data_IF_821497953616
#
_entry.id   IF_821497953616
#
_cell.length_a   1.000
_cell.length_b   1.000
_cell.length_c   1.000
_cell.angle_alpha   90.00
_cell.angle_beta   90.00
_cell.angle_gamma   90.00
#
_symmetry.space_group_name_H-M   'P 1'
#
loop_
_entity.id
_entity.type
_entity.pdbx_description
1 polymer ?
#
# COMPACT_ATOMS: atom_id res chain seq x y z
N UNK A 1 -23.58 -33.97 -12.64
CA UNK A 1 -23.19 -32.64 -12.67
C UNK A 1 -22.46 -32.26 -11.08
N UNK A 2 -21.25 -32.34 -11.09
CA UNK A 2 -20.07 -32.45 -10.16
C UNK A 2 -19.59 -32.25 -10.42
N UNK A 3 -18.75 -31.76 -11.25
CA UNK A 3 -17.16 -31.68 -11.92
C UNK A 3 -16.37 -30.54 -12.11
N UNK A 4 -17.84 -28.97 -11.06
CA UNK A 4 -16.59 -27.48 -11.37
C UNK A 4 -16.82 -27.45 -10.11
N UNK A 5 -16.34 -28.31 -8.91
CA UNK A 5 -16.13 -28.04 -7.49
C UNK A 5 -14.84 -28.83 -7.41
N UNK A 6 -14.48 -30.15 -8.17
CA UNK A 6 -13.39 -30.53 -7.94
C UNK A 6 -12.17 -30.12 -8.49
N UNK A 7 -12.44 -29.18 -9.79
CA UNK A 7 -11.41 -28.19 -10.52
C UNK A 7 -10.92 -27.41 -9.54
N UNK A 8 -11.68 -26.51 -8.96
CA UNK A 8 -11.22 -25.47 -8.02
C UNK A 8 -10.56 -25.98 -6.97
N UNK A 9 -10.51 -27.22 -6.36
CA UNK A 9 -9.99 -27.31 -5.31
C UNK A 9 -8.37 -27.91 -6.09
N UNK A 10 -8.54 -28.37 -7.13
CA UNK A 10 -7.21 -28.92 -7.40
C UNK A 10 -6.50 -28.14 -7.42
N UNK A 11 -7.07 -26.69 -8.18
CA UNK A 11 -6.45 -25.63 -9.03
C UNK A 11 -6.07 -24.79 -8.02
N UNK A 12 -6.49 -24.78 -6.72
CA UNK A 12 -6.21 -24.16 -5.25
C UNK A 12 -4.79 -24.77 -4.84
N UNK A 13 -4.96 -26.34 -4.81
CA UNK A 13 -3.81 -26.55 -4.37
C UNK A 13 -2.54 -27.09 -4.83
N UNK A 14 -2.72 -26.67 -6.46
CA UNK A 14 -1.28 -26.86 -7.41
C UNK A 14 -0.65 -25.21 -7.20
N UNK A 15 -1.62 -23.85 -7.05
CA UNK A 15 -0.82 -22.85 -6.64
C UNK A 15 -0.73 -22.73 -5.20
N UNK A 16 -1.08 -23.10 -4.10
CA UNK A 16 -0.60 -23.12 -2.50
C UNK A 16 1.20 -24.01 -3.12
N UNK A 17 1.05 -25.39 -3.47
CA UNK A 17 2.55 -25.43 -3.62
C UNK A 17 3.23 -25.12 -4.72
N UNK A 18 3.06 -24.10 -5.39
CA UNK A 18 3.68 -23.65 -6.53
C UNK A 18 3.95 -22.05 -6.09
N UNK A 19 3.08 -21.40 -4.79
CA UNK A 19 3.32 -19.99 -4.50
C UNK A 19 3.62 -20.14 -2.73
N UNK A 20 3.44 -21.54 -2.28
CA UNK A 20 3.55 -21.31 -0.98
C UNK A 20 4.91 -20.47 -0.49
N UNK A 21 5.05 -20.08 1.09
CA UNK A 21 6.37 -18.99 1.73
C UNK A 21 7.30 -19.13 1.15
N UNK A 22 7.70 -20.54 0.34
CA UNK A 22 9.48 -20.81 -0.01
C UNK A 22 9.58 -21.12 -1.51
N UNK A 23 8.14 -20.54 -2.33
CA UNK A 23 8.66 -20.66 -3.51
C UNK A 23 8.93 -19.33 -4.01
N UNK A 24 9.87 -19.65 -5.24
CA UNK A 24 10.60 -18.24 -6.06
C UNK A 24 9.23 -17.83 -6.59
N UNK A 25 9.92 -16.42 -6.06
CA UNK A 25 8.30 -15.29 -5.93
C UNK A 25 8.40 -14.85 -8.23
N UNK A 26 7.62 -14.96 -8.93
CA UNK A 26 7.50 -14.72 -10.03
C UNK A 26 7.76 -13.13 -10.44
N UNK A 27 8.90 -13.19 -10.84
CA UNK A 27 9.66 -11.98 -11.79
C UNK A 27 8.04 -10.86 -12.32
N UNK A 28 8.00 -10.03 -11.53
CA UNK A 28 7.21 -8.65 -12.18
C UNK A 28 7.93 -7.70 -12.84
N UNK A 29 6.84 -7.42 -14.07
CA UNK A 29 7.40 -6.21 -14.74
C UNK A 29 6.74 -5.16 -14.62
N UNK A 30 6.93 -4.29 -13.43
CA UNK A 30 6.63 -2.98 -13.17
C UNK A 30 6.59 -2.16 -13.94
N UNK A 31 7.16 -1.81 -14.72
CA UNK A 31 7.10 -1.07 -15.83
C UNK A 31 5.87 -0.98 -16.78
N UNK A 32 5.13 -2.34 -17.01
CA UNK A 32 4.23 -2.87 -17.26
C UNK A 32 3.13 -2.60 -16.93
N UNK A 33 3.30 -2.47 -15.01
CA UNK A 33 2.01 -2.78 -14.42
C UNK A 33 1.71 -0.81 -14.01
N UNK A 34 3.16 -0.07 -14.44
CA UNK A 34 2.61 1.34 -13.92
C UNK A 34 3.11 2.46 -15.39
N UNK A 35 2.59 2.01 -16.62
CA UNK A 35 2.89 2.20 -17.51
C UNK A 35 3.26 3.94 -17.85
N UNK A 36 1.94 5.02 -16.88
CA UNK A 36 2.19 6.07 -16.82
C UNK A 36 3.15 6.68 -15.66
N UNK A 37 3.32 6.09 -14.97
CA UNK A 37 4.61 6.45 -13.55
C UNK A 37 6.27 6.82 -13.92
N UNK A 38 6.25 6.80 -15.13
CA UNK A 38 7.87 6.76 -15.71
C UNK A 38 8.71 6.67 -14.54
N UNK A 39 8.94 5.41 -14.20
CA UNK A 39 9.89 4.48 -13.53
C UNK A 39 11.04 4.31 -13.88
N UNK A 40 11.58 4.75 -13.08
CA UNK A 40 13.79 4.73 -13.31
C UNK A 40 14.31 3.53 -11.92
N UNK A 41 15.33 3.51 -12.46
CA UNK A 41 16.25 2.23 -11.54
C UNK A 41 15.70 2.47 -10.00
N UNK A 42 16.12 3.76 -9.49
CA UNK A 42 15.73 3.69 -8.23
C UNK A 42 14.28 3.07 -8.02
N UNK A 43 12.96 3.66 -8.17
CA UNK A 43 11.79 3.42 -8.33
C UNK A 43 11.95 1.47 -8.35
N UNK A 44 12.62 0.86 -9.49
CA UNK A 44 12.14 -0.77 -9.75
C UNK A 44 13.21 -1.37 -8.06
N UNK A 45 14.64 -0.64 -8.03
CA UNK A 45 14.86 -1.38 -7.37
C UNK A 45 13.94 -1.15 -5.78
N UNK A 46 13.01 -0.12 -5.32
CA UNK A 46 12.19 0.31 -4.84
C UNK A 46 11.41 -0.71 -4.59
N UNK A 47 10.82 -1.09 -5.15
CA UNK A 47 9.72 -2.03 -5.51
C UNK A 47 9.88 -3.29 -5.47
N UNK A 48 11.07 -3.60 -5.90
CA UNK A 48 11.37 -5.31 -5.67
C UNK A 48 11.78 -5.49 -4.56
N UNK A 49 12.36 -4.36 -4.19
CA UNK A 49 12.63 -5.06 -2.16
C UNK A 49 11.77 -5.12 -1.43
N UNK A 50 10.68 -3.84 -1.59
CA UNK A 50 9.26 -4.69 -0.54
C UNK A 50 8.69 -5.67 -1.51
N UNK A 51 8.52 -6.08 -2.90
CA UNK A 51 8.26 -7.35 -3.61
C UNK A 51 8.58 -8.43 -2.70
N UNK A 52 9.75 -8.61 -2.66
CA UNK A 52 10.75 -9.68 -2.03
C UNK A 52 10.63 -9.84 -0.45
N UNK A 53 10.80 -8.57 0.26
CA UNK A 53 10.30 -8.47 1.90
C UNK A 53 8.95 -8.63 1.79
N UNK A 54 7.98 -8.02 1.61
CA UNK A 54 6.53 -8.07 1.82
C UNK A 54 5.60 -9.44 1.56
N UNK A 55 5.88 -9.92 0.30
CA UNK A 55 5.16 -10.96 -0.21
C UNK A 55 5.20 -12.10 0.74
N UNK A 56 6.49 -12.96 0.80
CA UNK A 56 6.80 -13.82 1.36
C UNK A 56 6.53 -14.19 2.77
N UNK A 57 6.10 -12.74 3.53
CA UNK A 57 5.57 -12.62 5.27
C UNK A 57 4.39 -12.69 4.84
N UNK A 58 3.57 -11.96 4.24
CA UNK A 58 2.27 -12.30 3.99
C UNK A 58 1.46 -13.77 3.86
N UNK A 59 2.69 -14.42 2.81
CA UNK A 59 1.98 -15.90 2.73
C UNK A 59 2.38 -17.06 3.57
N UNK A 60 3.57 -16.48 4.31
CA UNK A 60 3.47 -17.03 5.87
C UNK A 60 2.80 -17.30 6.95
N UNK A 61 1.59 -15.59 7.08
CA UNK A 61 0.97 -15.57 7.70
C UNK A 61 -0.47 -16.22 7.48
N UNK A 62 -0.37 -16.40 5.79
CA UNK A 62 -1.69 -16.81 5.21
C UNK A 62 -1.34 -18.52 5.71
N UNK A 63 -0.23 -19.07 5.74
CA UNK A 63 -0.45 -20.46 5.66
C UNK A 63 -0.42 -20.69 7.48
N UNK A 64 -0.09 -19.92 8.00
CA UNK A 64 -0.07 -19.96 9.46
C UNK A 64 -1.95 -19.81 10.40
N UNK A 65 -2.19 -19.17 9.51
CA UNK A 65 -3.95 -19.23 9.60
C UNK A 65 -4.85 -20.37 8.97
N UNK A 66 -4.48 -21.13 7.72
CA UNK A 66 -5.48 -21.71 6.98
C UNK A 66 -6.10 -21.03 6.36
N UNK A 67 -5.79 -19.41 5.52
CA UNK A 67 -5.86 -18.64 5.15
C UNK A 67 -5.98 -18.93 3.36
N UNK A 68 -6.80 -19.42 3.00
CA UNK A 68 -6.86 -19.69 1.27
C UNK A 68 -7.41 -18.25 0.33
N UNK A 69 -5.84 -17.43 0.50
CA UNK A 69 -6.27 -16.35 -0.70
C UNK A 69 -6.87 -16.57 -1.99
N UNK A 70 -7.22 -17.63 -2.88
CA UNK A 70 -7.60 -17.98 -3.47
C UNK A 70 -8.77 -18.53 -3.36
N UNK A 71 -9.60 -18.56 -2.26
CA UNK A 71 -10.76 -18.88 -2.22
C UNK A 71 -11.73 -17.70 -2.54
N UNK A 72 -12.98 -18.10 -2.89
CA UNK A 72 -14.13 -17.02 -3.26
C UNK A 72 -14.23 -16.58 -1.92
N UNK A 73 -14.68 -14.93 -1.76
CA UNK A 73 -14.97 -14.29 -0.52
C UNK A 73 -16.09 -14.54 0.34
N UNK A 74 -16.95 -15.10 0.03
CA UNK A 74 -18.16 -16.31 0.71
C UNK A 74 -17.89 -17.48 1.58
N UNK A 75 -16.02 -17.99 1.04
CA UNK A 75 -15.47 -18.94 1.97
C UNK A 75 -14.69 -18.18 3.31
N UNK A 76 -14.14 -16.87 3.09
CA UNK A 76 -13.54 -16.15 4.29
C UNK A 76 -13.75 -16.42 5.11
N UNK A 77 -12.97 -17.41 6.40
CA UNK A 77 -13.15 -17.11 7.69
C UNK A 77 -13.07 -15.93 8.33
N UNK A 78 -13.84 -15.44 8.59
CA UNK A 78 -13.63 -14.14 9.74
C UNK A 78 -13.00 -14.71 10.76
N UNK A 79 -11.40 -14.25 10.93
CA UNK A 79 -10.24 -14.82 11.50
C UNK A 79 -10.20 -13.75 12.91
N UNK A 80 -10.93 -13.53 13.61
CA UNK A 80 -10.35 -12.39 15.05
C UNK A 80 -8.84 -12.38 15.47
N UNK A 81 -8.18 -13.37 14.83
CA UNK A 81 -6.86 -13.48 15.28
C UNK A 81 -5.71 -13.11 13.90
N UNK A 82 -6.34 -12.62 12.52
CA UNK A 82 -5.54 -12.45 11.07
C UNK A 82 -5.19 -11.07 11.46
N UNK A 83 -5.62 -10.22 12.21
CA UNK A 83 -5.34 -9.05 12.35
C UNK A 83 -4.49 -9.29 13.54
N UNK A 84 -4.43 -10.03 14.67
CA UNK A 84 -3.73 -9.93 15.44
C UNK A 84 -2.22 -10.52 15.12
N UNK A 85 -2.58 -11.87 14.69
CA UNK A 85 -0.97 -12.24 13.69
C UNK A 85 -0.08 -11.45 12.84
N UNK A 86 -1.00 -10.39 12.11
CA UNK A 86 -0.27 -9.65 10.62
C UNK A 86 0.25 -8.57 12.10
N UNK A 87 -0.32 -8.00 12.57
CA UNK A 87 0.38 -7.04 13.33
C UNK A 87 1.47 -7.67 13.93
N UNK A 88 1.83 -9.00 14.58
CA UNK A 88 2.78 -9.60 15.49
C UNK A 88 3.99 -9.26 14.12
N UNK A 89 3.59 -10.01 12.91
CA UNK A 89 4.67 -10.06 11.89
C UNK A 89 5.36 -8.38 11.26
N UNK A 90 4.74 -7.53 11.53
CA UNK A 90 5.19 -6.14 11.03
C UNK A 90 6.98 -5.88 11.28
N UNK A 91 7.46 -6.63 13.02
CA UNK A 91 8.25 -6.37 13.41
C UNK A 91 9.10 -7.28 12.41
N UNK A 92 8.45 -8.22 12.08
CA UNK A 92 9.92 -9.08 11.31
C UNK A 92 10.07 -8.71 9.75
N UNK A 93 8.61 -8.06 9.51
CA UNK A 93 8.79 -7.23 8.56
C UNK A 93 9.81 -6.11 8.09
N UNK A 94 10.15 -5.25 9.07
CA UNK A 94 11.00 -4.55 9.32
C UNK A 94 12.46 -5.05 9.39
N UNK A 95 12.67 -5.65 10.29
CA UNK A 95 13.94 -6.70 10.52
C UNK A 95 14.19 -7.34 8.98
N UNK A 96 13.29 -7.76 8.39
CA UNK A 96 13.97 -8.41 6.81
C UNK A 96 14.23 -7.35 5.73
N UNK A 97 13.33 -6.16 6.05
CA UNK A 97 13.39 -5.09 4.95
C UNK A 97 14.77 -4.20 5.70
N UNK A 98 15.14 -4.14 6.60
CA UNK A 98 16.33 -3.29 7.00
C UNK A 98 17.57 -4.35 6.43
N UNK A 99 17.36 -5.35 6.68
CA UNK A 99 18.61 -6.22 6.17
C UNK A 99 18.45 -6.05 4.74
N UNK A 100 17.55 -6.38 3.71
CA UNK A 100 17.49 -6.29 2.28
C UNK A 100 17.93 -4.90 1.79
N UNK A 101 17.61 -4.14 2.34
CA UNK A 101 17.89 -2.64 2.34
C UNK A 101 19.12 -1.75 2.23
N UNK A 102 20.09 -2.54 3.46
CA UNK A 102 21.08 -1.90 3.89
C UNK A 102 22.42 -1.93 2.95
N UNK A 103 22.16 -2.48 1.75
CA UNK A 103 22.93 -2.34 1.05
C UNK A 103 22.94 -1.43 -0.38
N UNK A 104 21.05 -0.95 -0.46
CA UNK A 104 21.09 0.18 -1.36
C UNK A 104 21.24 1.46 -1.17
N UNK A 105 21.73 2.16 -2.32
CA UNK A 105 21.37 3.63 -1.86
C UNK A 105 20.46 4.19 -1.00
N UNK A 106 20.98 5.50 -0.66
CA UNK A 106 19.91 6.47 0.15
C UNK A 106 18.54 6.91 -0.55
N UNK A 107 18.65 7.00 -2.16
CA UNK A 107 17.78 7.44 -2.69
C UNK A 107 16.61 6.42 -2.56
N UNK A 108 17.41 4.89 -2.60
CA UNK A 108 16.14 3.94 -3.45
C UNK A 108 15.83 3.76 -1.75
N UNK A 109 16.41 3.74 -0.31
CA UNK A 109 16.04 3.66 0.49
C UNK A 109 14.93 4.53 0.94
N UNK A 110 14.90 5.78 0.38
CA UNK A 110 14.23 6.32 0.76
C UNK A 110 12.45 6.21 -0.23
N UNK A 111 12.94 6.01 -1.15
CA UNK A 111 11.71 5.83 -1.95
C UNK A 111 11.07 4.63 -1.41
N UNK A 112 11.53 3.86 -0.51
CA UNK A 112 11.08 2.34 0.48
C UNK A 112 10.27 2.96 1.58
N UNK A 113 11.26 3.63 1.81
CA UNK A 113 10.14 4.39 3.06
C UNK A 113 8.91 5.39 2.59
N UNK A 114 8.94 6.00 1.75
CA UNK A 114 8.14 6.80 1.08
C UNK A 114 6.87 5.81 0.73
N UNK A 115 7.42 4.90 -0.22
CA UNK A 115 6.08 4.13 -0.76
C UNK A 115 5.40 3.45 0.63
N UNK A 116 6.05 2.83 1.54
CA UNK A 116 5.92 2.10 2.73
C UNK A 116 4.47 3.13 3.74
N UNK A 117 4.82 4.25 3.77
CA UNK A 117 4.14 5.21 4.93
C UNK A 117 2.85 5.08 3.96
N UNK A 118 3.31 5.11 2.49
CA UNK A 118 1.62 4.99 1.61
C UNK A 118 1.03 3.86 1.20
N UNK A 119 1.75 3.02 1.61
CA UNK A 119 0.89 1.45 1.24
C UNK A 119 1.29 0.68 0.17
N UNK A 120 2.91 0.95 0.19
CA UNK A 120 3.61 0.11 -0.72
C UNK A 120 3.63 -1.50 -0.57
N UNK A 121 3.83 -2.28 0.60
CA UNK A 121 3.57 -3.42 1.21
C UNK A 121 2.35 -3.77 0.49
N UNK A 122 0.78 -3.17 0.61
CA UNK A 122 -0.09 -3.93 0.31
C UNK A 122 -0.11 -3.88 -1.09
N UNK A 123 0.30 -2.91 -2.20
CA UNK A 123 0.36 -2.54 -3.37
C UNK A 123 1.23 -3.76 -4.51
N UNK A 124 2.79 -3.63 -3.67
CA UNK A 124 3.14 -5.11 -4.16
C UNK A 124 2.32 -6.29 -4.06
N UNK A 125 1.59 -6.68 -3.10
CA UNK A 125 0.79 -8.09 -3.14
C UNK A 125 -0.43 -8.03 -3.72
N UNK A 126 -0.83 -6.56 -3.80
CA UNK A 126 -1.81 -6.62 -4.94
C UNK A 126 -1.35 -7.16 -6.45
N UNK A 127 -0.12 -6.25 -6.93
CA UNK A 127 0.66 -6.97 -8.17
C UNK A 127 1.09 -8.16 -8.09
N UNK A 128 1.72 -9.14 -7.32
CA UNK A 128 1.67 -10.77 -6.97
C UNK A 128 0.07 -11.58 -6.97
N UNK A 129 -0.69 -10.81 -6.62
CA UNK A 129 -1.84 -11.62 -6.25
C UNK A 129 -2.65 -11.59 -7.98
N UNK A 130 -2.51 -10.71 -8.81
CA UNK A 130 -3.08 -9.82 -9.95
C UNK A 130 -2.39 -11.09 -11.10
N UNK A 131 -0.83 -10.81 -10.38
CA UNK A 131 0.00 -12.46 -11.37
C UNK A 131 -0.80 -13.52 -11.25
N UNK A 132 -0.22 -13.65 -10.30
CA UNK A 132 -0.70 -15.37 -9.68
C UNK A 132 -2.14 -15.70 -10.42
N UNK A 133 -3.15 -15.11 -10.18
CA UNK A 133 -4.65 -15.27 -10.50
C UNK A 133 -4.47 -15.33 -12.03
N UNK A 134 -4.02 -14.32 -12.56
CA UNK A 134 -4.50 -13.82 -14.07
C UNK A 134 -3.20 -14.65 -15.13
N UNK A 135 -2.14 -14.29 -14.72
CA UNK A 135 -0.71 -14.51 -15.40
C UNK A 135 -0.58 -13.11 -16.26
N UNK A 136 -1.51 -12.07 -15.64
CA UNK A 136 -1.12 -11.06 -16.34
C UNK A 136 -0.22 -9.70 -15.34
N UNK A 137 0.37 -8.80 -15.94
CA UNK A 137 1.21 -8.09 -14.85
C UNK A 137 0.37 -6.66 -14.70
N UNK A 138 -0.66 -6.98 -14.23
CA UNK A 138 -1.92 -6.16 -13.04
C UNK A 138 -2.12 -6.30 -12.10
N UNK A 139 -2.91 -5.64 -11.03
CA UNK A 139 -2.89 -5.22 -9.98
C UNK A 139 -4.86 -6.13 -9.69
N UNK A 140 -4.57 -7.01 -9.10
CA UNK A 140 -6.00 -7.35 -8.06
C UNK A 140 -6.52 -6.55 -8.01
N UNK A 141 -7.70 -5.80 -8.35
CA UNK A 141 -8.61 -4.86 -8.15
C UNK A 141 -9.70 -5.79 -6.99
N UNK A 142 -10.00 -7.26 -6.70
CA UNK A 142 -11.31 -7.56 -6.09
C UNK A 142 -11.03 -7.92 -4.82
N UNK A 143 -11.92 -7.08 -3.96
CA UNK A 143 -12.41 -7.00 -2.79
C UNK A 143 -11.46 -7.51 -1.80
N UNK A 144 -10.20 -7.30 -1.66
CA UNK A 144 -9.13 -7.67 -0.95
C UNK A 144 -8.73 -6.17 0.08
N UNK A 145 -9.77 -5.32 0.55
CA UNK A 145 -9.53 -4.31 1.00
C UNK A 145 -9.32 -4.49 2.41
N UNK A 146 -9.99 -5.63 3.27
CA UNK A 146 -9.70 -6.01 4.28
C UNK A 146 -8.50 -6.77 4.59
N UNK A 147 -7.97 -7.16 3.84
CA UNK A 147 -6.53 -7.65 3.88
C UNK A 147 -5.26 -6.60 3.33
N UNK A 148 -5.83 -5.21 2.84
CA UNK A 148 -4.75 -4.56 2.25
C UNK A 148 -4.41 -3.67 3.31
N UNK A 149 -5.78 -3.31 4.69
CA UNK A 149 -5.34 -3.06 5.87
C UNK A 149 -4.23 -3.33 7.01
N UNK A 150 -4.80 -5.20 6.40
CA UNK A 150 -3.31 -5.43 7.42
C UNK A 150 -1.52 -5.51 7.03
N UNK A 151 -1.47 -5.50 5.44
CA UNK A 151 -0.21 -5.12 5.15
C UNK A 151 0.01 -3.62 5.19
N UNK A 152 -0.73 -2.54 5.75
CA UNK A 152 -0.16 -1.09 5.98
C UNK A 152 0.74 -1.60 7.49
N UNK A 153 1.82 -0.40 7.19
CA UNK A 153 2.89 -0.57 8.81
C UNK A 153 1.97 0.36 9.45
N UNK A 154 2.30 0.12 10.90
CA UNK A 154 1.71 0.84 11.66
C UNK A 154 2.92 2.08 12.54
N UNK A 155 4.35 1.44 11.94
CA UNK A 155 5.19 2.26 12.66
C UNK A 155 5.52 3.60 12.09
N UNK A 156 5.65 4.37 12.81
CA UNK A 156 5.89 6.05 12.66
C UNK A 156 6.62 6.72 11.67
N UNK A 157 6.70 7.38 11.21
CA UNK A 157 7.15 7.59 10.12
C UNK A 157 9.29 8.22 10.49
N UNK A 158 9.16 8.90 11.35
CA UNK A 158 10.54 9.10 11.96
C UNK A 158 11.27 7.72 12.56
N UNK A 159 10.61 6.85 13.29
CA UNK A 159 10.88 5.47 13.62
C UNK A 159 11.07 4.60 12.07
N UNK A 160 10.66 4.69 11.28
CA UNK A 160 10.44 3.81 9.87
C UNK A 160 12.17 4.48 9.55
N UNK A 161 12.25 6.17 9.32
CA UNK A 161 13.19 6.98 8.46
C UNK A 161 14.46 6.48 9.31
N UNK A 162 14.57 5.90 10.30
CA UNK A 162 15.70 5.91 11.80
C UNK A 162 16.40 4.71 11.29
N UNK A 163 15.18 3.01 11.26
CA UNK A 163 15.25 1.89 10.87
C UNK A 163 16.16 1.72 9.01
N UNK A 164 15.99 2.51 8.44
CA UNK A 164 16.11 2.28 7.07
C UNK A 164 17.37 3.84 6.56
N UNK A 165 17.63 4.13 7.88
CA UNK A 165 19.01 4.49 7.90
C UNK A 165 19.03 5.80 6.57
N UNK A 166 17.75 7.10 6.88
CA UNK A 166 17.11 7.59 5.84
C UNK A 166 16.92 8.90 6.48
N UNK A 167 17.21 10.55 5.67
CA UNK A 167 17.22 11.24 6.36
C UNK A 167 15.25 11.56 5.73
N UNK A 168 14.62 11.86 6.66
CA UNK A 168 13.35 12.30 6.09
C UNK A 168 12.65 13.17 5.67
N UNK A 169 13.93 14.03 5.77
CA UNK A 169 13.68 15.80 5.67
C UNK A 169 14.83 16.51 4.18
N UNK A 170 14.95 15.38 3.63
CA UNK A 170 15.67 15.34 2.52
C UNK A 170 15.03 15.87 1.18
N UNK A 171 15.09 16.93 0.29
CA UNK A 171 14.38 17.05 -0.49
C UNK A 171 14.46 15.89 -1.97
N UNK A 172 13.62 14.87 -1.55
CA UNK A 172 13.83 13.64 -2.86
C UNK A 172 12.47 13.44 -3.22
N UNK A 173 12.49 12.88 -4.58
CA UNK A 173 10.77 13.45 -5.15
C UNK A 173 9.93 12.05 -4.75
N UNK A 174 8.98 12.20 -5.07
CA UNK A 174 8.24 11.16 -3.83
C UNK A 174 6.84 10.39 -5.21
N UNK A 175 7.25 9.16 -5.43
CA UNK A 175 6.62 8.84 -6.50
C UNK A 175 5.15 8.51 -6.36
N UNK A 176 3.97 8.98 -7.41
CA UNK A 176 2.65 8.34 -7.00
C UNK A 176 2.39 6.73 -8.21
N UNK A 177 1.54 6.04 -8.57
CA UNK A 177 1.79 5.20 -9.24
C UNK A 177 0.46 5.00 -9.60
N UNK A 178 0.41 5.19 -10.92
CA UNK A 178 -0.57 5.10 -11.58
C UNK A 178 -1.07 3.93 -12.81
N UNK A 179 -2.63 3.69 -12.25
CA UNK A 179 -2.84 2.09 -12.79
C UNK A 179 -3.55 2.48 -13.31
N UNK A 180 -3.99 2.88 -14.88
CA UNK A 180 -5.45 2.89 -15.36
C UNK A 180 -5.83 4.06 -15.23
N UNK A 181 -7.17 4.38 -14.22
CA UNK A 181 -7.49 5.65 -13.62
C UNK A 181 -7.50 5.99 -12.38
N UNK A 182 -7.10 4.98 -11.69
CA UNK A 182 -6.68 4.94 -10.30
C UNK A 182 -5.41 5.64 -10.10
N UNK A 183 -4.90 6.08 -9.17
CA UNK A 183 -3.85 6.69 -7.98
C UNK A 183 -3.31 5.36 -7.04
N UNK A 184 -2.32 4.95 -6.99
CA UNK A 184 -2.12 4.40 -6.01
C UNK A 184 -0.65 5.14 -5.11
N UNK A 185 -0.46 5.02 -3.83
CA UNK A 185 0.57 5.70 -3.16
C UNK A 185 -0.33 6.77 -2.34
N UNK A 186 -1.50 6.81 -2.16
CA UNK A 186 -2.53 7.66 -1.94
C UNK A 186 -3.20 7.63 -0.75
N UNK A 187 -2.98 6.69 0.63
CA UNK A 187 -2.79 6.90 1.72
C UNK A 187 -2.25 6.69 2.16
N UNK A 188 -2.31 7.49 3.76
CA UNK A 188 -1.41 7.08 4.92
C UNK A 188 -1.73 6.57 5.84
N UNK A 189 -0.60 5.60 6.54
CA UNK A 189 -0.96 4.70 7.58
C UNK A 189 -1.10 5.36 8.97
N UNK A 190 -0.77 6.98 8.69
CA UNK A 190 -0.89 7.63 10.50
C UNK A 190 -1.35 9.11 9.89
N UNK A 191 -1.85 10.10 10.48
CA UNK A 191 -2.25 11.65 10.61
C UNK A 191 -0.68 12.05 10.71
N UNK A 192 0.14 11.61 11.39
CA UNK A 192 1.55 12.19 11.41
C UNK A 192 1.85 11.91 9.76
N UNK A 193 1.75 11.22 9.36
CA UNK A 193 2.34 10.73 8.08
C UNK A 193 1.86 11.80 7.09
N UNK A 194 0.58 12.00 7.06
CA UNK A 194 -0.25 12.93 6.49
C UNK A 194 0.44 14.44 6.39
N UNK A 195 0.51 14.96 7.91
CA UNK A 195 1.44 16.01 8.03
C UNK A 195 2.78 15.99 7.56
N UNK A 196 3.24 15.10 7.35
CA UNK A 196 5.17 14.62 7.35
C UNK A 196 4.66 14.77 5.58
N UNK A 197 3.97 14.81 4.72
CA UNK A 197 4.00 14.51 3.39
C UNK A 197 3.76 16.19 2.99
N UNK A 198 3.05 16.92 4.29
CA UNK A 198 2.76 18.19 3.84
C UNK A 198 4.04 19.34 4.28
N UNK A 199 4.69 18.61 4.95
CA UNK A 199 5.79 19.57 5.32
C UNK A 199 7.16 19.43 4.00
N UNK A 200 6.54 17.96 3.47
CA UNK A 200 7.67 17.75 2.55
C UNK A 200 7.29 18.15 1.14
N UNK A 201 6.59 19.29 1.10
CA UNK A 201 5.55 19.25 -0.43
C UNK A 201 5.21 18.39 -0.87
N UNK A 202 4.47 17.37 -1.01
CA UNK A 202 3.96 16.19 -1.39
C UNK A 202 2.67 16.94 -1.49
N UNK A 203 2.07 17.12 -0.67
CA UNK A 203 0.29 17.34 -0.62
C UNK A 203 0.40 18.85 0.09
N UNK A 204 -0.79 19.71 -0.69
CA UNK A 204 -1.50 20.67 -0.38
C UNK A 204 -2.27 20.28 0.89
N UNK A 205 -2.36 20.92 1.87
CA UNK A 205 -2.47 20.57 3.14
C UNK A 205 -4.59 21.14 2.89
N UNK A 206 -4.68 21.76 2.40
CA UNK A 206 -6.42 22.29 1.86
C UNK A 206 -6.87 21.00 0.93
N UNK A 207 -6.03 21.10 -0.24
CA UNK A 207 -6.75 19.77 -0.78
C UNK A 207 -6.80 18.64 0.21
N UNK A 208 -6.16 17.85 1.23
CA UNK A 208 -6.08 16.48 1.58
C UNK A 208 -7.42 16.73 2.90
N UNK A 209 -7.55 17.91 3.22
CA UNK A 209 -8.29 18.51 4.48
C UNK A 209 -9.57 18.00 3.35
N UNK A 210 -10.34 18.54 2.65
CA UNK A 210 -10.89 18.75 1.51
C UNK A 210 -11.65 17.10 1.28
N UNK A 211 -10.89 15.74 1.64
CA UNK A 211 -10.55 14.56 1.34
C UNK A 211 -11.40 13.74 2.63
N UNK A 212 -10.86 14.05 3.94
CA UNK A 212 -11.25 13.10 4.89
C UNK A 212 -10.93 14.57 5.73
N UNK A 213 -12.02 14.06 7.07
CA UNK A 213 -12.21 14.96 8.17
C UNK A 213 -11.37 14.57 9.11
N UNK A 214 -10.85 13.71 9.47
CA UNK A 214 -9.58 13.27 10.38
C UNK A 214 -8.38 14.00 10.33
N UNK A 215 -8.33 13.71 8.68
CA UNK A 215 -7.15 14.71 8.59
C UNK A 215 -6.86 16.01 8.47
N UNK A 216 -8.62 16.76 8.13
CA UNK A 216 -8.52 17.91 8.08
C UNK A 216 -8.90 18.52 9.65
N UNK A 217 -9.46 17.88 11.27
CA UNK A 217 -9.18 18.06 12.13
C UNK A 217 -7.50 17.94 12.79
N UNK A 218 -7.02 17.29 12.58
CA UNK A 218 -5.60 17.26 12.47
C UNK A 218 -4.85 18.21 11.95
N UNK A 219 -4.72 18.77 10.77
CA UNK A 219 -3.90 19.40 9.91
C UNK A 219 -4.33 21.21 10.86
N UNK A 220 -5.90 21.14 10.91
CA UNK A 220 -5.91 22.11 11.45
C UNK A 220 -5.80 22.48 12.92
N UNK A 221 -5.87 21.17 14.04
CA UNK A 221 -5.14 21.42 14.97
C UNK A 221 -3.28 21.75 15.21
N UNK A 222 -2.80 21.17 14.19
CA UNK A 222 -1.58 21.50 14.05
C UNK A 222 -0.98 23.00 13.33
N UNK A 223 -1.89 23.63 12.87
CA UNK A 223 -1.93 25.07 12.17
C UNK A 223 -1.44 24.61 10.62
N UNK A 224 -1.78 23.70 10.18
CA UNK A 224 -1.25 23.64 8.68
C UNK A 224 -2.19 24.22 7.80
N UNK A 225 -3.07 24.08 8.12
CA UNK A 225 -4.30 24.36 7.26
C UNK A 225 -5.31 25.78 8.02
N UNK A 226 -6.18 26.39 7.68
CA UNK A 226 -7.38 27.01 8.53
C UNK A 226 -9.00 26.63 7.85
N UNK A 227 -10.13 26.24 9.08
CA UNK A 227 -11.20 26.19 8.04
C UNK A 227 -11.28 27.18 7.01
N UNK A 228 -11.08 28.67 7.37
CA UNK A 228 -11.43 29.61 5.88
C UNK A 228 -10.48 28.63 4.42
N UNK A 229 -9.61 28.84 4.53
CA UNK A 229 -8.48 28.20 3.68
C UNK A 229 -8.74 27.09 3.22
N UNK A 230 -9.88 25.87 3.71
CA UNK A 230 -10.64 24.76 3.01
C UNK A 230 -11.71 25.51 2.32
N UNK A 231 -12.59 26.26 3.15
CA UNK A 231 -14.01 26.61 2.05
C UNK A 231 -13.68 27.40 1.08
N UNK A 232 -12.51 27.85 1.29
CA UNK A 232 -12.16 28.84 0.03
C UNK A 232 -12.55 28.00 -0.99
N UNK A 233 -11.09 26.81 -1.03
CA UNK A 233 -11.07 25.73 -1.87
C UNK A 233 -11.93 25.04 -2.52
N UNK A 234 -13.11 24.54 -1.72
CA UNK A 234 -14.30 23.81 -1.63
C UNK A 234 -15.26 25.12 -2.58
N UNK A 235 -14.93 26.43 -2.60
CA UNK A 235 -15.97 27.52 -3.39
C UNK A 235 -15.24 27.20 -4.81
N UNK A 236 -13.59 27.46 -4.45
CA UNK A 236 -13.57 27.29 -5.83
C UNK A 236 -13.25 26.20 -6.91
N UNK A 237 -13.65 25.02 -6.16
CA UNK A 237 -13.44 23.94 -7.23
C UNK A 237 -14.42 23.64 -7.09
N UNK A 238 -16.22 23.63 -6.58
CA UNK A 238 -17.53 23.91 -6.82
C UNK A 238 -18.00 25.41 -7.12
N UNK A 239 -17.81 26.39 -8.20
CA UNK A 239 -18.38 27.80 -8.36
C UNK A 239 -20.04 27.79 -8.40
N UNK A 240 -20.22 26.55 -8.85
CA UNK A 240 -21.92 26.57 -8.98
C UNK A 240 -22.50 26.20 -8.49
N UNK A 241 -22.16 25.25 -7.14
CA UNK A 241 -22.91 24.31 -6.16
C UNK A 241 -23.24 22.89 -7.16
N UNK A 242 -23.19 22.46 -7.92
CA UNK A 242 -23.19 21.34 -8.64
C UNK A 242 -23.18 20.35 -7.50
N UNK A 243 -24.15 19.52 -7.30
CA UNK A 243 -24.30 18.26 -6.47
C UNK A 243 -23.20 17.25 -6.81
N UNK A 244 -22.06 17.07 -6.99
CA UNK A 244 -21.06 16.56 -7.65
C UNK A 244 -19.95 17.34 -6.27
N UNK A 245 -20.32 16.91 -4.66
CA UNK A 245 -19.49 17.16 -3.51
C UNK A 245 -18.57 16.14 -4.17
N UNK A 246 -17.13 16.44 -4.49
CA UNK A 246 -16.09 15.29 -4.57
C UNK A 246 -16.55 14.14 -3.11
N UNK A 247 -16.53 13.30 -3.46
CA UNK A 247 -16.96 12.02 -2.52
C UNK A 247 -15.81 12.22 -1.41
N UNK A 248 -15.97 12.32 -0.37
CA UNK A 248 -14.63 12.16 0.35
C UNK A 248 -14.24 11.04 -0.09
N UNK A 249 -12.80 10.85 0.74
CA UNK A 249 -12.16 9.46 0.46
C UNK A 249 -11.51 9.19 1.69
N UNK A 250 -11.75 8.20 2.42
CA UNK A 250 -10.64 7.55 3.39
C UNK A 250 -9.31 7.65 2.85
N UNK A 251 -8.94 8.42 3.13
CA UNK A 251 -7.14 8.58 3.48
C UNK A 251 -6.37 8.24 4.51
N UNK A 252 -6.78 7.40 5.52
CA UNK A 252 -5.78 6.45 6.63
C UNK A 252 -6.33 5.17 6.28
N UNK A 253 -5.50 4.37 6.65
CA UNK A 253 -5.26 2.65 7.09
C UNK A 253 -5.41 2.56 8.10
#
# INVERSE_FOLDING_TARGET
MNSSHLTSEHTSQQFYRQYSANALLPELNWQNIFVQSNLNDTHLKALNTLYQAAVPLALNVFHELNFDVFAPAAYQPQGLGLFEKLALQEQKFLDVLETESAHLDHETRHQIWSMLLRGGAVLVFKAWLGHVKDGENQLDKSQFDELSDLLFIKTRPEQLAQRLNIDSTVDLTHIFLMHENDVFLDHFNSLETAALFVDLGVYDAAFLSLRDDRVAEYLIAKNYVTQEQIDDLQCALNPLYCDSLMPKQDCLA
#
